data_IF_897097211851
#
_entry.id   IF_897097211851
#
_cell.length_a   1.000
_cell.length_b   1.000
_cell.length_c   1.000
_cell.angle_alpha   90.00
_cell.angle_beta   90.00
_cell.angle_gamma   90.00
#
_symmetry.space_group_name_H-M   'P 1'
#
loop_
_entity.id
_entity.type
_entity.pdbx_description
1 polymer ?
#
# COMPACT_ATOMS: atom_id res chain seq x y z
N UNK A 1 3.86 3.40 17.11
CA UNK A 1 4.83 4.60 17.91
C UNK A 1 3.83 5.58 17.75
N UNK A 2 4.10 6.29 16.22
CA UNK A 2 3.47 7.98 16.31
C UNK A 2 2.33 8.35 16.95
N UNK A 3 1.71 7.29 17.41
CA UNK A 3 0.42 8.03 18.44
C UNK A 3 0.81 8.04 19.63
N UNK A 4 1.67 7.32 20.38
CA UNK A 4 2.32 7.27 21.40
C UNK A 4 2.90 8.69 21.70
N UNK A 5 3.94 8.98 20.79
CA UNK A 5 5.07 10.18 20.69
C UNK A 5 4.02 11.51 21.07
N UNK A 6 2.61 11.42 19.95
CA UNK A 6 1.76 12.72 19.65
C UNK A 6 1.12 13.24 21.21
N UNK A 7 0.60 11.69 21.64
CA UNK A 7 0.06 11.76 23.14
C UNK A 7 0.61 12.32 24.33
N UNK A 8 2.38 11.67 24.74
CA UNK A 8 2.91 11.54 25.34
C UNK A 8 3.93 12.42 25.71
N UNK A 9 4.52 12.99 24.55
CA UNK A 9 5.20 13.69 24.51
C UNK A 9 4.83 15.30 24.26
N UNK A 10 4.59 16.19 26.09
CA UNK A 10 4.29 17.37 26.12
C UNK A 10 5.39 18.39 25.24
N UNK A 11 6.29 18.16 25.74
CA UNK A 11 7.39 19.48 25.08
C UNK A 11 7.36 19.05 23.05
N UNK A 12 6.91 20.15 22.27
CA UNK A 12 6.64 20.44 20.94
C UNK A 12 7.67 19.98 20.55
N UNK A 13 9.29 20.50 20.83
CA UNK A 13 9.74 20.58 20.39
C UNK A 13 10.65 18.90 20.13
N UNK A 14 10.68 18.47 21.09
CA UNK A 14 10.95 17.11 21.53
C UNK A 14 10.43 16.38 20.57
N UNK A 15 8.46 16.38 20.37
CA UNK A 15 7.47 15.62 19.61
C UNK A 15 8.00 16.07 18.06
N UNK A 16 8.03 16.96 17.61
CA UNK A 16 8.71 17.43 16.54
C UNK A 16 9.61 17.05 15.87
N UNK A 17 11.11 17.15 16.80
CA UNK A 17 11.91 16.01 16.39
C UNK A 17 12.17 14.76 16.04
N UNK A 18 10.83 14.05 17.32
CA UNK A 18 10.47 12.95 16.78
C UNK A 18 9.86 12.31 15.97
N UNK A 19 8.83 12.94 15.17
CA UNK A 19 8.44 13.07 14.09
C UNK A 19 8.90 13.24 12.98
N UNK A 20 10.26 14.00 13.06
CA UNK A 20 10.99 13.99 11.95
C UNK A 20 11.91 12.76 11.57
N UNK A 21 12.34 12.69 12.66
CA UNK A 21 12.90 11.27 13.17
C UNK A 21 12.84 9.72 12.03
N UNK A 22 11.11 9.57 12.68
CA UNK A 22 10.38 8.65 12.18
C UNK A 22 10.07 8.90 10.19
N UNK A 23 10.04 10.20 10.08
CA UNK A 23 9.79 10.18 8.59
C UNK A 23 11.08 9.85 8.09
N UNK A 24 11.95 10.25 8.18
CA UNK A 24 13.12 9.79 7.95
C UNK A 24 13.17 8.80 7.34
N UNK A 25 13.15 7.70 9.24
CA UNK A 25 13.27 6.75 8.91
C UNK A 25 12.65 5.77 7.63
N UNK A 26 10.89 6.15 7.89
CA UNK A 26 10.21 5.60 7.11
C UNK A 26 10.78 6.07 4.74
N UNK A 27 11.06 6.72 5.41
CA UNK A 27 11.88 6.30 3.63
C UNK A 27 13.06 5.50 3.26
N UNK A 28 13.96 4.28 4.09
CA UNK A 28 14.00 3.43 4.11
C UNK A 28 13.05 2.30 3.87
N UNK A 29 12.33 2.36 4.78
CA UNK A 29 10.70 1.51 4.14
C UNK A 29 10.16 1.63 2.50
N UNK A 30 10.03 2.86 2.41
CA UNK A 30 9.79 3.04 0.59
C UNK A 30 11.04 2.58 -0.43
N UNK A 31 12.41 2.79 0.10
CA UNK A 31 13.24 2.00 -0.30
C UNK A 31 13.21 0.55 -0.75
N UNK A 32 12.68 0.15 0.04
CA UNK A 32 11.83 -1.99 -0.29
C UNK A 32 11.45 -1.96 -1.53
N UNK A 33 10.55 -0.95 -1.70
CA UNK A 33 10.04 -1.29 -3.09
C UNK A 33 10.70 -1.00 -4.66
N UNK A 34 10.57 -1.63 -5.36
CA UNK A 34 10.79 -1.30 -7.04
C UNK A 34 10.04 0.07 -7.27
N UNK A 35 10.49 0.72 -8.20
CA UNK A 35 9.87 1.82 -9.15
C UNK A 35 8.34 1.49 -9.78
N UNK A 36 8.34 -0.04 -10.04
CA UNK A 36 7.22 -0.65 -10.63
C UNK A 36 5.93 -0.91 -9.29
N UNK A 37 6.58 -0.24 -8.15
CA UNK A 37 5.24 -0.33 -6.80
C UNK A 37 5.13 -1.75 -5.92
N UNK A 38 5.64 -3.05 -6.70
CA UNK A 38 5.95 -4.33 -5.64
C UNK A 38 7.18 -3.70 -4.88
N UNK A 39 7.11 -4.73 -3.96
CA UNK A 39 8.24 -5.36 -2.95
C UNK A 39 8.68 -6.62 -2.79
N UNK A 40 9.79 -6.97 -3.16
CA UNK A 40 10.69 -8.28 -3.06
C UNK A 40 9.57 -9.28 -1.78
N UNK A 41 9.13 -8.83 -1.01
CA UNK A 41 8.68 -9.80 0.34
C UNK A 41 7.72 -10.26 -0.41
N UNK A 42 6.27 -9.40 -1.21
CA UNK A 42 5.39 -10.03 -1.70
C UNK A 42 4.19 -9.51 -0.69
N UNK A 43 3.45 -9.70 -1.25
CA UNK A 43 1.88 -8.90 -0.82
C UNK A 43 1.47 -9.36 0.71
N UNK A 44 2.09 -9.85 1.52
CA UNK A 44 2.11 -9.84 3.06
C UNK A 44 2.22 -8.61 3.57
N UNK A 45 3.62 -8.62 3.12
CA UNK A 45 4.57 -7.72 3.69
C UNK A 45 3.94 -6.55 2.98
N UNK A 46 4.02 -5.98 1.83
CA UNK A 46 2.77 -5.12 1.24
C UNK A 46 1.20 -5.02 2.36
N UNK A 47 0.79 -5.22 2.61
CA UNK A 47 -0.12 -5.12 3.60
C UNK A 47 0.20 -5.13 5.12
N UNK A 48 1.09 -5.87 5.55
CA UNK A 48 1.50 -5.08 6.78
C UNK A 48 2.62 -4.21 6.43
N UNK A 49 3.36 -3.65 6.09
CA UNK A 49 4.04 -2.16 5.75
C UNK A 49 3.58 -1.11 5.26
N UNK A 50 3.03 -1.48 4.42
CA UNK A 50 1.82 -0.10 4.03
C UNK A 50 0.69 0.02 4.59
N UNK A 51 0.04 -0.73 5.64
CA UNK A 51 -0.88 0.14 6.73
C UNK A 51 -0.57 0.76 7.59
N UNK A 52 0.80 0.34 8.20
CA UNK A 52 1.40 0.96 9.02
C UNK A 52 1.63 2.71 8.44
N UNK A 53 2.55 2.58 7.34
CA UNK A 53 2.75 3.57 6.97
C UNK A 53 1.55 4.58 6.53
N UNK A 54 0.62 4.24 5.70
CA UNK A 54 -0.68 4.87 5.30
C UNK A 54 -1.20 5.44 6.60
N UNK A 55 -0.91 4.54 8.03
CA UNK A 55 -1.42 4.91 9.08
C UNK A 55 -0.45 6.08 9.59
N UNK A 56 0.69 6.54 9.33
CA UNK A 56 1.86 7.06 9.73
C UNK A 56 1.53 8.41 9.24
N UNK A 57 1.18 8.39 8.24
CA UNK A 57 0.83 9.49 6.98
C UNK A 57 -0.66 10.41 7.52
N UNK A 58 -1.78 9.63 8.00
CA UNK A 58 -2.80 10.35 8.75
C UNK A 58 -2.59 10.85 9.66
N UNK A 59 -1.91 10.41 10.78
CA UNK A 59 -1.15 10.84 11.84
C UNK A 59 -0.06 12.34 11.45
N UNK A 60 0.66 11.94 10.93
CA UNK A 60 1.60 13.16 10.30
C UNK A 60 0.69 14.14 9.78
N UNK A 61 -0.29 13.94 8.81
CA UNK A 61 -0.88 15.45 8.78
C UNK A 61 -1.69 15.68 9.40
N UNK A 62 -2.00 15.55 10.22
CA UNK A 62 -3.10 15.91 11.71
C UNK A 62 -1.99 16.73 12.02
N UNK A 63 -0.93 16.17 12.77
CA UNK A 63 -0.04 16.76 13.38
C UNK A 63 0.53 18.16 12.73
N UNK A 64 0.52 18.30 11.21
CA UNK A 64 0.83 19.45 10.57
C UNK A 64 0.37 19.50 9.47
N UNK A 65 -1.39 19.56 9.83
CA UNK A 65 -2.21 20.82 8.94
C UNK A 65 -2.16 19.86 7.57
N UNK A 66 -1.89 18.94 7.21
CA UNK A 66 -1.62 18.29 6.07
C UNK A 66 -0.34 19.40 5.03
N UNK A 67 -0.11 20.05 5.78
CA UNK A 67 1.67 20.75 5.16
C UNK A 67 2.74 19.50 4.76
N UNK A 68 2.98 18.46 5.61
CA UNK A 68 3.45 17.27 5.09
C UNK A 68 2.46 15.97 5.26
N UNK A 69 3.16 15.66 3.62
CA UNK A 69 2.07 14.34 3.29
C UNK A 69 3.06 13.67 2.76
N UNK A 70 3.10 12.09 3.27
CA UNK A 70 3.91 11.13 2.84
C UNK A 70 3.70 10.38 2.17
N UNK A 71 2.28 10.70 0.89
CA UNK A 71 2.12 10.45 -0.33
C UNK A 71 2.45 11.46 -1.07
N UNK A 72 2.88 12.24 -0.99
CA UNK A 72 3.40 13.32 -1.75
C UNK A 72 4.77 13.33 -2.29
N UNK A 73 5.19 11.92 -2.96
CA UNK A 73 6.34 11.14 -3.57
C UNK A 73 5.42 10.53 -4.56
N UNK A 74 6.70 10.76 -5.47
CA UNK A 74 6.29 9.97 -7.36
C UNK A 74 6.13 8.91 -7.10
N UNK A 75 6.70 7.64 -5.90
CA UNK A 75 7.04 6.36 -6.23
C UNK A 75 6.09 5.90 -5.08
N UNK A 76 5.17 6.59 -4.29
CA UNK A 76 4.21 6.14 -3.64
C UNK A 76 3.08 5.96 -4.04
N UNK A 77 3.02 6.88 -5.21
CA UNK A 77 1.40 6.88 -5.97
C UNK A 77 1.74 5.48 -6.81
N UNK A 78 2.78 5.16 -7.11
CA UNK A 78 2.82 3.48 -8.03
C UNK A 78 1.99 2.22 -6.19
N UNK A 79 2.65 2.70 -6.08
CA UNK A 79 3.00 1.45 -4.41
C UNK A 79 1.89 1.50 -4.03
N UNK A 80 0.68 2.42 -3.97
CA UNK A 80 -0.39 3.07 -3.27
C UNK A 80 -1.38 1.94 -4.04
N UNK A 81 -1.27 2.02 -5.83
CA UNK A 81 -2.06 1.45 -6.46
C UNK A 81 -1.48 0.35 -7.05
N UNK A 82 -0.45 -0.35 -6.68
CA UNK A 82 -0.67 -2.03 -6.57
C UNK A 82 -1.58 -2.96 -6.76
N UNK A 83 -2.39 -2.80 -5.90
CA UNK A 83 -3.42 -3.45 -5.75
C UNK A 83 -4.15 -3.22 -6.96
N UNK A 84 -4.41 -2.78 -7.73
CA UNK A 84 -4.94 -1.96 -8.98
C UNK A 84 -3.97 -3.18 -10.45
N UNK A 85 -2.78 -2.88 -10.04
CA UNK A 85 -2.04 -3.44 -11.34
C UNK A 85 -1.80 -4.59 -10.92
N UNK A 86 -1.77 -5.49 -9.59
CA UNK A 86 -1.46 -7.11 -9.43
C UNK A 86 -2.48 -7.96 -9.91
N UNK A 87 -3.70 -7.62 -9.09
CA UNK A 87 -4.73 -8.30 -8.68
C UNK A 87 -5.45 -8.76 -10.13
N UNK A 88 -5.47 -10.32 -9.50
CA UNK A 88 -6.18 -11.11 -10.47
C UNK A 88 -7.73 -10.92 -10.34
N UNK A 89 -8.59 -11.68 -11.01
CA UNK A 89 -10.06 -11.93 -10.97
C UNK A 89 -10.67 -12.60 -9.41
N UNK A 90 -11.79 -12.38 -8.94
CA UNK A 90 -11.78 -12.46 -7.99
C UNK A 90 -10.76 -12.23 -6.83
N UNK A 91 -10.41 -11.04 -7.03
CA UNK A 91 -9.50 -10.74 -5.56
C UNK A 91 -8.42 -11.53 -5.56
N UNK A 92 -8.26 -12.42 -6.39
CA UNK A 92 -6.94 -13.37 -6.35
C UNK A 92 -5.44 -12.65 -6.62
N UNK A 93 -4.36 -13.07 -5.78
CA UNK A 93 -3.12 -12.78 -5.87
C UNK A 93 -2.22 -13.86 -5.59
N UNK A 94 -0.81 -13.51 -6.48
CA UNK A 94 -0.65 -15.15 -6.40
C UNK A 94 0.51 -14.69 -4.84
N UNK A 95 0.72 -16.23 -4.70
CA UNK A 95 1.72 -16.23 -3.04
C UNK A 95 3.35 -16.29 -3.52
N UNK A 96 3.71 -15.17 -4.06
CA UNK A 96 4.92 -15.21 -4.78
C UNK A 96 5.54 -13.97 -3.04
N UNK A 97 6.71 -14.54 -2.50
CA UNK A 97 7.68 -14.44 -1.01
C UNK A 97 6.67 -14.77 0.24
N UNK A 98 6.66 -14.06 1.22
CA UNK A 98 6.32 -14.30 2.19
C UNK A 98 4.43 -13.66 2.26
N UNK A 99 3.95 -14.46 0.93
CA UNK A 99 2.92 -14.81 0.66
C UNK A 99 1.78 -15.84 0.63
N UNK A 100 0.65 -16.29 1.47
CA UNK A 100 -0.10 -17.58 1.25
C UNK A 100 -1.11 -17.89 0.47
N UNK A 101 -1.49 -18.85 0.09
CA UNK A 101 -2.61 -18.82 -1.12
C UNK A 101 -3.64 -18.37 0.08
N UNK A 102 -4.40 -17.79 -1.06
CA UNK A 102 -5.96 -16.98 -0.39
C UNK A 102 -5.87 -15.57 0.09
N UNK A 103 -4.29 -15.15 0.37
CA UNK A 103 -4.16 -13.91 0.59
C UNK A 103 -4.66 -12.81 -0.48
N UNK A 104 -5.09 -11.93 -0.25
CA UNK A 104 -6.11 -10.77 -1.10
C UNK A 104 -5.35 -9.21 -0.09
N UNK A 105 -5.12 -8.14 -1.45
CA UNK A 105 -5.17 -7.14 -0.96
C UNK A 105 -5.71 -6.52 0.31
N UNK A 106 -5.27 -5.75 1.36
CA UNK A 106 -6.30 -5.10 2.08
C UNK A 106 -7.15 -4.26 1.64
N UNK A 107 -8.43 -4.76 1.98
CA UNK A 107 -9.44 -3.87 1.34
C UNK A 107 -9.50 -2.54 2.17
N UNK A 108 -9.87 -2.26 3.50
CA UNK A 108 -9.18 -0.88 4.06
C UNK A 108 -8.12 -0.21 3.45
N UNK A 109 -6.78 -0.93 3.15
CA UNK A 109 -5.51 -0.15 2.85
C UNK A 109 -5.82 0.12 1.11
N UNK A 110 -6.82 -0.40 0.45
CA UNK A 110 -6.84 -0.21 -1.02
C UNK A 110 -8.26 0.96 -1.21
N UNK A 111 -9.22 0.82 -0.46
CA UNK A 111 -9.95 2.05 -0.19
C UNK A 111 -9.40 3.39 0.22
N UNK A 112 -8.33 3.09 1.14
CA UNK A 112 -7.53 4.57 1.85
C UNK A 112 -6.95 5.25 0.82
N UNK A 113 -5.94 4.14 -0.20
CA UNK A 113 -5.20 4.73 -1.08
C UNK A 113 -5.71 5.19 -1.89
N UNK A 114 -7.04 4.54 -2.67
CA UNK A 114 -7.77 5.13 -4.02
C UNK A 114 -8.48 6.69 -3.55
N UNK A 115 -8.75 6.65 -1.88
CA UNK A 115 -9.32 7.76 -1.53
C UNK A 115 -8.48 8.92 -0.99
N UNK A 116 -6.91 8.82 -1.16
CA UNK A 116 -5.70 9.66 -0.99
C UNK A 116 -5.61 9.93 -2.53
N UNK A 117 -5.41 9.47 -3.04
CA UNK A 117 -5.56 10.20 -4.52
C UNK A 117 -6.68 10.35 -5.58
N UNK A 118 -7.77 10.44 -4.86
CA UNK A 118 -9.12 10.98 -5.73
C UNK A 118 -9.77 10.19 -6.35
N UNK A 119 -9.25 8.80 -6.39
CA UNK A 119 -10.14 7.80 -7.68
C UNK A 119 -11.51 6.93 -6.41
N UNK A 120 -11.74 7.86 -5.44
CA UNK A 120 -12.70 7.21 -4.40
C UNK A 120 -13.35 7.98 -4.06
N UNK A 121 -14.44 8.31 -3.31
CA UNK A 121 -15.06 9.45 -2.38
C UNK A 121 -15.10 8.56 -1.44
N UNK A 122 -15.04 7.13 -0.92
CA UNK A 122 -15.27 6.47 0.16
C UNK A 122 -13.95 6.33 0.54
N UNK A 123 -14.26 6.68 1.92
CA UNK A 123 -12.65 6.13 2.89
C UNK A 123 -13.23 4.95 3.72
N UNK A 124 -11.80 4.34 4.25
CA UNK A 124 -11.79 3.28 5.42
C UNK A 124 -10.37 3.91 5.68
N UNK A 125 -10.06 3.54 7.18
CA UNK A 125 -8.74 3.63 7.74
C UNK A 125 -8.04 2.78 7.33
N UNK A 126 -6.52 2.99 6.71
CA UNK A 126 -6.08 2.06 6.58
C UNK A 126 -5.27 1.10 7.03
N UNK A 127 -5.45 1.33 8.16
CA UNK A 127 -4.94 -0.27 9.15
C UNK A 127 -6.17 -0.43 10.56
N UNK A 128 -6.52 -1.37 10.53
CA UNK A 128 -7.21 -1.71 11.41
C UNK A 128 -7.05 -2.79 12.71
N UNK A 129 -6.05 -3.61 12.70
CA UNK A 129 -5.01 -4.35 13.14
C UNK A 129 -4.72 -3.64 14.34
N UNK A 130 -3.99 -2.37 14.94
CA UNK A 130 -3.73 -1.78 15.98
C UNK A 130 -4.97 -1.11 16.32
N UNK A 131 -4.60 -0.90 17.82
CA UNK A 131 -5.29 0.17 18.83
C UNK A 131 -5.51 1.88 18.25
N UNK A 132 -5.03 2.03 17.58
CA UNK A 132 -5.04 3.96 17.32
C UNK A 132 -6.23 3.20 15.84
N UNK A 133 -5.48 2.40 14.59
CA UNK A 133 -5.98 2.51 13.84
C UNK A 133 -7.79 2.06 13.64
N UNK A 134 -8.02 1.26 15.24
CA UNK A 134 -9.37 0.69 15.35
C UNK A 134 -9.89 1.96 15.59
N UNK A 135 -9.46 2.77 16.17
CA UNK A 135 -10.16 4.18 16.67
C UNK A 135 -9.90 4.89 15.23
N UNK A 136 -9.06 4.66 14.60
CA UNK A 136 -9.30 6.10 13.40
C UNK A 136 -10.57 5.49 12.16
N UNK A 137 -10.82 3.73 12.23
CA UNK A 137 -11.79 3.04 11.40
C UNK A 137 -13.20 3.37 11.80
N UNK A 138 -13.17 4.28 13.41
CA UNK A 138 -14.67 4.54 13.70
C UNK A 138 -14.83 5.74 13.09
N UNK A 139 -13.39 6.94 13.19
CA UNK A 139 -14.03 8.09 12.94
C UNK A 139 -14.05 8.43 11.22
N UNK A 140 -12.66 8.05 10.59
CA UNK A 140 -12.25 8.43 9.38
C UNK A 140 -13.81 8.22 8.27
N UNK A 141 -14.43 7.24 8.40
CA UNK A 141 -15.72 6.80 7.14
C UNK A 141 -16.87 8.15 7.74
N UNK A 142 -16.75 8.17 9.09
CA UNK A 142 -17.85 9.61 10.01
C UNK A 142 -17.75 10.35 8.94
N UNK A 143 -16.92 10.98 9.79
CA UNK A 143 -15.98 12.55 9.33
C UNK A 143 -15.71 12.85 7.94
N UNK A 144 -15.25 11.72 7.23
CA UNK A 144 -14.32 12.12 6.12
C UNK A 144 -13.45 13.16 5.95
N UNK A 145 -13.56 13.76 7.16
CA UNK A 145 -12.62 14.86 6.90
C UNK A 145 -10.88 14.66 6.87
N UNK A 146 -10.57 15.03 5.73
CA UNK A 146 -9.01 15.12 5.07
C UNK A 146 -8.04 15.85 5.96
N UNK A 147 -6.85 15.52 6.17
CA UNK A 147 -5.87 15.86 6.94
C UNK A 147 -4.97 16.52 6.29
N UNK A 148 -4.58 15.56 4.98
CA UNK A 148 -3.70 15.71 3.86
C UNK A 148 -5.08 16.27 2.85
N UNK A 149 -4.20 16.66 1.95
CA UNK A 149 -4.97 17.09 0.17
C UNK A 149 -4.71 15.91 -0.44
N UNK A 150 -6.32 16.35 -1.03
CA UNK A 150 -6.13 15.09 -2.67
C UNK A 150 -4.67 15.57 -3.17
N UNK A 151 -4.39 14.00 -3.42
CA UNK A 151 -3.06 13.40 -3.87
C UNK A 151 -4.24 13.56 -6.30
N UNK A 152 -2.73 13.46 -6.96
CA UNK A 152 -3.27 12.93 -8.28
C UNK A 152 -2.18 12.12 -8.92
N UNK A 153 -2.47 11.13 -8.93
CA UNK A 153 -1.96 9.87 -9.76
C UNK A 153 -2.13 10.04 -11.13
N UNK A 154 -1.06 10.08 -12.12
CA UNK A 154 -1.33 9.76 -13.50
C UNK A 154 -1.49 8.22 -13.75
N UNK A 155 -3.05 7.48 -13.59
CA UNK A 155 -3.12 5.94 -13.61
C UNK A 155 -3.12 5.56 -15.18
N UNK A 156 -1.85 6.39 -15.98
CA UNK A 156 -2.02 5.82 -17.52
C UNK A 156 -1.75 4.35 -17.48
N UNK A 157 -2.23 3.24 -16.84
CA UNK A 157 -2.62 1.86 -17.28
C UNK A 157 -4.45 1.96 -16.03
N UNK A 158 -5.21 1.92 -16.96
CA UNK A 158 -6.45 1.18 -16.65
C UNK A 158 -5.88 -0.30 -16.76
N UNK A 159 -6.34 -0.99 -15.73
CA UNK A 159 -6.23 -2.64 -15.29
C UNK A 159 -6.28 -3.09 -16.92
N UNK A 160 -5.05 -3.37 -17.17
CA UNK A 160 -4.44 -4.30 -18.75
C UNK A 160 -4.98 -5.47 -18.56
N UNK A 161 -4.97 -6.03 -19.65
CA UNK A 161 -5.12 -7.32 -19.90
C UNK A 161 -4.03 -8.05 -19.30
N UNK A 162 -2.72 -7.29 -19.80
CA UNK A 162 -1.51 -7.57 -19.52
C UNK A 162 -0.94 -6.63 -18.67
N UNK A 163 -0.12 -6.74 -17.63
CA UNK A 163 0.26 -5.79 -16.64
C UNK A 163 2.02 -6.68 -16.68
N UNK A 164 3.29 -6.04 -16.37
CA UNK A 164 4.17 -6.15 -16.19
C UNK A 164 5.13 -5.50 -15.46
N UNK A 165 5.67 -5.69 -14.61
CA UNK A 165 6.44 -5.49 -13.39
C UNK A 165 8.14 -5.38 -14.21
N UNK A 166 8.61 -4.61 -14.35
CA UNK A 166 9.78 -5.24 -15.14
C UNK A 166 10.97 -4.90 -14.61
N UNK A 167 10.91 -4.08 -13.04
CA UNK A 167 11.62 -4.40 -12.02
C UNK A 167 11.53 -5.46 -11.36
N UNK A 168 10.61 -5.97 -10.82
CA UNK A 168 9.81 -7.15 -10.07
C UNK A 168 10.03 -8.29 -10.71
N UNK A 169 9.93 -8.55 -12.05
CA UNK A 169 10.09 -10.04 -13.13
C UNK A 169 8.99 -10.65 -12.63
N UNK A 170 7.70 -9.48 -12.59
CA UNK A 170 6.26 -10.33 -12.30
C UNK A 170 5.64 -9.73 -13.43
N UNK A 171 4.64 -10.47 -14.04
CA UNK A 171 4.01 -10.06 -14.86
C UNK A 171 2.94 -11.01 -14.79
N UNK A 172 1.29 -10.30 -14.94
CA UNK A 172 -0.22 -10.85 -14.48
C UNK A 172 -1.30 -10.43 -16.09
N UNK A 173 -1.23 -11.39 -16.12
CA UNK A 173 -2.45 -11.51 -17.84
C UNK A 173 -3.85 -11.72 -17.06
N UNK A 174 -4.45 -10.99 -17.07
CA UNK A 174 -6.14 -11.06 -17.57
C UNK A 174 -6.98 -11.77 -18.38
N UNK A 175 -7.37 -12.62 -17.76
CA UNK A 175 -8.82 -12.82 -19.06
C UNK A 175 -9.39 -11.87 -19.26
N UNK A 176 -10.58 -11.94 -20.44
CA UNK A 176 -12.10 -10.83 -20.45
C UNK A 176 -13.06 -11.87 -19.65
N UNK A 177 -14.23 -11.14 -19.82
CA UNK A 177 -15.52 -11.86 -18.99
C UNK A 177 -15.65 -13.37 -20.04
N UNK A 178 -15.25 -13.31 -21.12
CA UNK A 178 -15.37 -14.97 -22.14
C UNK A 178 -13.91 -15.52 -21.44
N UNK A 179 -13.52 -15.21 -20.80
CA UNK A 179 -12.00 -16.40 -20.32
C UNK A 179 -12.12 -16.37 -18.98
N UNK A 180 -11.74 -18.14 -18.60
CA UNK A 180 -11.92 -18.71 -17.50
C UNK A 180 -11.18 -18.84 -16.31
N UNK A 181 -9.98 -18.10 -16.99
CA UNK A 181 -8.85 -17.77 -15.72
C UNK A 181 -8.11 -16.73 -15.93
N UNK A 182 -7.71 -15.71 -15.00
CA UNK A 182 -6.18 -15.42 -15.00
C UNK A 182 -5.07 -15.66 -14.56
N UNK A 183 -3.48 -15.51 -14.68
CA UNK A 183 -2.53 -16.04 -14.65
C UNK A 183 -1.79 -15.05 -14.23
N UNK A 184 -0.74 -15.75 -13.58
CA UNK A 184 0.94 -14.65 -12.89
C UNK A 184 1.85 -15.87 -12.59
N UNK A 185 2.87 -15.04 -13.29
CA UNK A 185 4.03 -15.55 -13.33
C UNK A 185 5.42 -14.69 -12.78
N UNK A 186 6.56 -15.39 -12.04
CA UNK A 186 7.24 -14.43 -11.19
C UNK A 186 8.26 -15.81 -11.98
N UNK A 187 9.15 -14.45 -12.79
CA UNK A 187 10.16 -14.89 -13.74
C UNK A 187 11.52 -14.70 -13.44
N UNK A 188 11.90 -14.45 -12.21
CA UNK A 188 13.04 -13.84 -11.75
C UNK A 188 12.81 -13.22 -10.60
N UNK A 189 13.81 -12.98 -9.77
CA UNK A 189 14.35 -11.76 -8.54
C UNK A 189 13.36 -12.37 -7.21
N UNK A 190 14.31 -12.54 -6.25
CA UNK A 190 14.78 -12.78 -5.02
C UNK A 190 15.67 -12.27 -4.06
N UNK A 191 14.59 -11.95 -2.63
CA UNK A 191 14.97 -10.89 -1.81
C UNK A 191 14.88 -11.71 -0.57
N UNK A 192 15.26 -10.76 0.62
CA UNK A 192 15.06 -11.63 2.33
C UNK A 192 14.02 -12.51 2.79
N UNK A 193 13.04 -12.00 1.94
CA UNK A 193 11.61 -12.63 2.30
C UNK A 193 10.79 -13.49 1.10
N UNK A 194 11.89 -13.58 -0.17
CA UNK A 194 11.36 -14.53 -1.40
C UNK A 194 11.26 -15.87 -0.99
N UNK A 195 10.26 -16.35 -1.85
CA UNK A 195 10.17 -18.14 -1.47
C UNK A 195 11.42 -18.65 -2.63
N UNK A 196 12.28 -19.39 -2.59
CA UNK A 196 12.52 -19.96 -4.45
C UNK A 196 11.42 -20.38 -5.07
N UNK A 197 11.05 -19.18 -5.68
CA UNK A 197 9.64 -19.35 -6.52
C UNK A 197 9.85 -18.62 -7.78
N UNK A 198 11.00 -18.39 -8.50
CA UNK A 198 11.64 -17.76 -9.75
C UNK A 198 10.97 -19.46 -10.33
N UNK A 199 10.48 -18.78 -12.05
CA UNK A 199 9.71 -19.52 -12.85
C UNK A 199 8.31 -20.47 -12.12
N UNK A 200 7.51 -19.91 -11.22
CA UNK A 200 6.67 -20.36 -10.82
C UNK A 200 4.99 -19.38 -11.13
N UNK A 201 3.87 -20.13 -11.03
CA UNK A 201 2.79 -19.27 -11.70
C UNK A 201 1.76 -19.23 -10.78
N UNK A 202 0.52 -18.66 -10.77
CA UNK A 202 -0.84 -18.79 -10.31
C UNK A 202 -1.77 -19.00 -11.40
N UNK A 203 -2.56 -19.82 -11.35
CA UNK A 203 -4.42 -19.25 -11.64
C UNK A 203 -5.37 -19.52 -10.92
N UNK A 204 -5.86 -18.11 -11.26
CA UNK A 204 -7.11 -17.66 -10.38
C UNK A 204 -8.36 -17.98 -11.59
N UNK A 205 -9.11 -18.62 -10.78
CA UNK A 205 -10.45 -19.06 -12.21
C UNK A 205 -11.66 -18.00 -11.78
#
# INVERSE_FOLDING_TARGET
MTSAILTAVDDKQVRAAALVAIIDQSQAYLGSFFDDGYGAEGVGYYNYGFEEFAELREKVCDATQGTVDLFDNANVGTIAHLSQLLVMRNQNVASFGDAHAGLRFSHPLTQYSLYAYGDTKMVAAPNTRSVPGKLMSLLLPVTMKRSCPELYFDSRGSVQLRHVFEQSKIAVFRGTDASLFDMTFKVAGNGGHSHNDMGSYSIAF
#
